data_IF_907213586039
#
_entry.id   IF_907213586039
#
_cell.length_a   1.000
_cell.length_b   1.000
_cell.length_c   1.000
_cell.angle_alpha   90.00
_cell.angle_beta   90.00
_cell.angle_gamma   90.00
#
_symmetry.space_group_name_H-M   'P 1'
#
loop_
_entity.id
_entity.type
_entity.pdbx_description
1 polymer ?
#
# COMPACT_ATOMS: atom_id res chain seq x y z
N UNK A 1 -17.64 1.19 7.72
CA UNK A 1 -16.84 0.95 7.27
C UNK A 1 -16.20 2.31 6.31
N UNK A 2 -17.09 3.49 5.54
CA UNK A 2 -16.42 5.14 5.11
C UNK A 2 -15.49 5.33 6.63
N UNK A 3 -16.85 5.33 7.67
CA UNK A 3 -16.04 6.25 9.01
C UNK A 3 -14.74 5.51 9.50
N UNK A 4 -14.48 3.95 9.08
CA UNK A 4 -13.25 3.19 9.35
C UNK A 4 -11.84 3.51 8.58
N UNK A 5 -12.41 4.01 7.59
CA UNK A 5 -11.33 4.13 6.31
C UNK A 5 -10.17 5.60 6.92
N UNK A 6 -11.53 6.38 6.97
CA UNK A 6 -11.17 7.90 7.03
C UNK A 6 -10.28 8.05 8.58
N UNK A 7 -11.08 7.50 9.87
CA UNK A 7 -10.26 7.33 10.97
C UNK A 7 -8.86 6.33 10.70
N UNK A 8 -8.40 5.58 10.20
CA UNK A 8 -7.08 5.09 9.53
C UNK A 8 -6.58 6.30 8.90
N UNK A 9 -7.02 6.56 8.04
CA UNK A 9 -6.66 8.00 7.49
C UNK A 9 -6.38 9.15 7.99
N UNK A 10 -7.57 9.68 8.95
CA UNK A 10 -7.10 10.43 10.06
C UNK A 10 -5.92 10.15 11.39
N UNK A 11 -5.92 9.03 11.76
CA UNK A 11 -4.83 8.55 12.50
C UNK A 11 -3.41 9.10 12.07
N UNK A 12 -3.22 8.36 10.78
CA UNK A 12 -2.51 8.20 9.89
C UNK A 12 -1.79 9.80 9.90
N UNK A 13 -2.02 10.51 9.28
CA UNK A 13 -2.16 12.30 9.29
C UNK A 13 -2.29 12.90 10.32
N UNK A 14 -2.45 13.02 11.66
CA UNK A 14 -2.37 13.41 13.01
C UNK A 14 -0.72 12.65 13.33
N UNK A 15 -0.40 11.47 12.98
CA UNK A 15 0.54 11.25 13.95
C UNK A 15 2.16 11.68 13.03
N UNK A 16 1.81 12.14 11.59
CA UNK A 16 2.99 12.35 10.58
C UNK A 16 3.17 13.75 10.48
N UNK A 17 1.71 14.25 11.02
CA UNK A 17 1.51 15.73 11.09
C UNK A 17 2.86 16.61 11.17
N UNK A 18 3.22 15.95 12.88
CA UNK A 18 4.29 16.04 13.24
C UNK A 18 6.09 16.50 12.18
N UNK A 19 5.83 15.60 11.54
CA UNK A 19 7.03 15.16 10.52
C UNK A 19 7.21 15.72 9.27
N UNK A 20 8.59 16.06 8.52
CA UNK A 20 8.15 16.25 7.35
C UNK A 20 7.21 16.12 6.16
N UNK A 21 6.56 17.05 5.35
CA UNK A 21 5.70 16.38 4.56
C UNK A 21 5.67 15.85 3.43
N UNK A 22 5.04 14.94 2.90
CA UNK A 22 5.56 13.94 2.33
C UNK A 22 4.83 14.56 0.86
N UNK A 23 4.94 14.51 -0.29
CA UNK A 23 4.21 15.24 -1.69
C UNK A 23 2.73 14.83 -1.64
N UNK A 24 2.18 13.86 -0.96
CA UNK A 24 0.97 13.23 -0.75
C UNK A 24 0.36 12.92 0.32
N UNK A 25 -0.69 14.05 0.86
CA UNK A 25 -0.96 14.37 2.14
C UNK A 25 -2.31 14.02 2.44
N UNK A 26 -2.56 13.45 3.71
CA UNK A 26 -4.30 13.56 3.71
C UNK A 26 -4.76 14.55 4.59
N UNK A 27 -5.46 14.99 4.09
CA UNK A 27 -6.11 16.59 4.80
C UNK A 27 -7.40 15.74 6.02
N UNK A 28 -7.02 16.11 7.17
CA UNK A 28 -8.18 15.31 8.15
C UNK A 28 -9.30 16.45 8.02
N UNK A 29 -9.29 17.86 7.69
CA UNK A 29 -10.35 18.67 7.44
C UNK A 29 -11.56 18.30 6.65
N UNK A 30 -10.81 18.50 5.21
CA UNK A 30 -11.38 18.21 4.02
C UNK A 30 -11.81 16.87 3.78
N UNK A 31 -11.30 15.46 4.53
CA UNK A 31 -10.96 14.24 4.03
C UNK A 31 -10.89 13.92 2.66
N UNK A 32 -9.42 14.74 2.30
CA UNK A 32 -9.23 14.40 0.83
C UNK A 32 -7.73 14.30 0.77
N UNK A 33 -7.01 14.25 -0.40
CA UNK A 33 -5.78 13.86 -0.76
C UNK A 33 -5.43 15.15 -0.97
N UNK A 34 -4.05 15.92 -0.62
CA UNK A 34 -3.48 16.96 -1.13
C UNK A 34 -2.32 16.95 -1.61
N UNK A 35 -1.99 17.23 -2.80
CA UNK A 35 -0.82 17.22 -3.63
C UNK A 35 0.22 18.35 -2.99
N UNK A 36 1.75 18.06 -2.84
CA UNK A 36 2.47 19.43 -2.67
C UNK A 36 3.23 19.34 -3.61
N UNK A 37 3.62 19.88 -4.09
CA UNK A 37 4.69 20.31 -5.42
C UNK A 37 5.59 21.50 -5.68
N UNK A 38 5.30 22.05 -4.59
CA UNK A 38 6.45 23.04 -4.21
C UNK A 38 7.85 22.35 -3.51
N UNK A 39 8.69 22.21 -4.54
CA UNK A 39 9.75 22.04 -3.76
C UNK A 39 10.03 22.70 -2.40
N UNK A 40 9.86 23.98 -2.09
CA UNK A 40 10.59 24.55 -0.76
C UNK A 40 9.87 23.86 0.07
N UNK A 41 8.68 23.52 0.30
CA UNK A 41 7.19 23.14 1.22
C UNK A 41 7.90 21.54 1.73
N UNK A 42 8.75 20.87 0.40
CA UNK A 42 9.49 19.37 0.80
C UNK A 42 11.32 19.52 0.57
N UNK A 43 11.78 20.76 1.27
CA UNK A 43 12.92 20.67 1.34
C UNK A 43 13.15 19.56 2.56
N UNK A 44 11.72 19.47 4.03
CA UNK A 44 12.13 18.16 5.19
C UNK A 44 12.13 16.84 3.90
N UNK A 45 11.14 16.58 2.98
CA UNK A 45 11.21 15.11 2.48
C UNK A 45 12.44 15.21 1.71
N UNK A 46 12.72 16.00 0.77
CA UNK A 46 14.43 15.87 0.31
C UNK A 46 15.50 15.06 0.94
N UNK A 47 15.27 16.32 2.42
CA UNK A 47 16.72 15.79 3.00
C UNK A 47 16.58 14.49 4.17
N UNK A 48 15.29 14.03 4.19
CA UNK A 48 15.27 13.08 4.59
C UNK A 48 15.58 11.11 3.81
N UNK A 49 14.95 11.71 2.28
CA UNK A 49 15.27 10.86 1.47
C UNK A 49 16.62 11.07 0.89
N UNK A 50 17.46 11.58 0.77
CA UNK A 50 18.94 11.66 -0.06
C UNK A 50 19.54 11.33 1.52
N UNK A 51 19.35 12.43 2.37
CA UNK A 51 20.20 12.41 3.59
C UNK A 51 20.30 10.59 4.80
N UNK A 52 19.40 11.24 5.38
CA UNK A 52 19.04 9.73 5.92
C UNK A 52 18.53 8.61 5.77
N UNK A 53 17.71 8.28 4.51
CA UNK A 53 17.25 7.42 3.83
C UNK A 53 18.50 7.09 2.33
N UNK A 54 19.16 8.04 1.97
CA UNK A 54 19.90 7.45 0.69
C UNK A 54 21.51 7.25 1.20
N UNK A 55 21.64 7.80 2.78
CA UNK A 55 22.87 7.40 3.70
C UNK A 55 22.91 5.82 4.39
N UNK A 56 22.05 5.58 4.65
CA UNK A 56 21.66 4.05 5.26
C UNK A 56 21.83 3.47 3.67
N UNK A 57 21.11 3.94 2.90
CA UNK A 57 21.36 2.85 1.59
C UNK A 57 22.28 2.40 0.74
N UNK A 58 22.54 3.85 0.57
CA UNK A 58 23.97 3.93 0.07
C UNK A 58 25.16 2.65 0.92
N UNK A 59 25.79 3.06 1.38
CA UNK A 59 26.48 2.09 2.46
C UNK A 59 26.15 0.82 2.83
N UNK A 60 24.71 0.85 3.15
CA UNK A 60 24.25 -1.15 3.01
C UNK A 60 24.52 -1.67 1.26
N UNK A 61 24.61 -1.10 0.46
CA UNK A 61 24.51 -0.94 -0.91
C UNK A 61 26.42 -1.16 -1.53
N UNK A 62 27.07 -0.65 -0.98
CA UNK A 62 28.60 -0.19 -0.89
C UNK A 62 28.80 -1.68 -0.12
N UNK A 63 28.59 -2.03 1.07
CA UNK A 63 28.83 -3.39 1.89
C UNK A 63 27.92 -4.88 0.72
N UNK A 64 27.03 -4.44 0.44
CA UNK A 64 26.43 -5.65 -1.04
C UNK A 64 27.65 -5.83 -1.76
N UNK A 65 28.05 -4.85 -2.32
CA UNK A 65 28.95 -4.40 -4.15
C UNK A 65 30.18 -5.14 -2.82
N UNK A 66 30.82 -4.99 -1.97
CA UNK A 66 31.93 -5.35 -1.06
C UNK A 66 32.08 -6.78 -1.43
N UNK A 67 30.53 -7.79 -0.78
CA UNK A 67 30.67 -8.97 0.24
C UNK A 67 30.30 -9.93 -1.84
N UNK A 68 29.93 -9.52 -2.83
CA UNK A 68 30.15 -9.07 -4.18
C UNK A 68 31.30 -9.66 -4.69
N UNK A 69 31.84 -8.68 -4.74
CA UNK A 69 33.45 -8.46 -5.36
C UNK A 69 34.38 -9.89 -4.29
N UNK A 70 34.13 -9.72 -3.19
CA UNK A 70 34.95 -11.04 -2.66
C UNK A 70 34.24 -12.35 -2.67
N UNK A 71 33.34 -12.39 -3.02
CA UNK A 71 32.55 -14.32 -3.44
C UNK A 71 33.43 -13.89 -5.12
N UNK A 72 33.39 -13.16 -5.83
CA UNK A 72 34.22 -12.84 -7.41
C UNK A 72 35.24 -13.89 -7.12
N UNK A 73 36.59 -13.07 -6.12
CA UNK A 73 37.61 -13.38 -5.52
C UNK A 73 37.82 -14.52 -5.24
N UNK A 74 36.87 -15.35 -4.30
CA UNK A 74 37.29 -16.94 -3.42
C UNK A 74 36.46 -17.57 -4.54
N UNK A 75 35.93 -17.16 -5.33
CA UNK A 75 35.16 -18.28 -5.84
C UNK A 75 34.06 -19.10 -5.81
N UNK A 76 34.12 -18.56 -4.19
CA UNK A 76 32.35 -18.65 -3.47
C UNK A 76 31.51 -17.50 -2.68
N UNK A 77 30.77 -18.20 -2.06
CA UNK A 77 30.27 -17.13 -1.11
C UNK A 77 31.39 -16.88 0.40
N UNK A 78 31.46 -16.09 0.69
CA UNK A 78 32.58 -15.85 2.32
C UNK A 78 31.78 -16.40 3.36
N UNK A 79 33.07 -17.44 4.06
CA UNK A 79 31.92 -17.49 5.63
C UNK A 79 32.03 -16.25 6.54
N UNK A 80 31.05 -16.81 7.55
CA UNK A 80 31.36 -15.65 8.23
C UNK A 80 32.83 -15.75 9.06
N UNK A 81 33.33 -16.60 9.22
CA UNK A 81 34.49 -16.67 9.84
C UNK A 81 35.51 -16.18 8.62
N UNK A 82 35.44 -15.93 7.20
CA UNK A 82 36.60 -15.38 6.51
C UNK A 82 36.06 -13.64 6.11
N UNK A 83 34.51 -13.41 6.31
CA UNK A 83 34.40 -12.16 6.62
C UNK A 83 33.44 -11.97 7.73
N UNK A 84 33.64 -11.12 8.66
CA UNK A 84 32.09 -10.57 9.90
C UNK A 84 31.11 -10.02 9.37
N UNK A 85 31.62 -9.55 7.54
CA UNK A 85 30.28 -8.87 7.20
C UNK A 85 29.48 -9.83 6.02
N UNK A 86 29.58 -11.35 6.00
CA UNK A 86 28.59 -12.11 5.51
C UNK A 86 27.99 -13.15 6.43
N UNK A 87 28.10 -12.76 7.43
CA UNK A 87 27.25 -12.89 8.57
C UNK A 87 25.60 -13.04 8.26
N UNK A 88 24.93 -14.30 8.54
CA UNK A 88 23.56 -14.07 8.17
C UNK A 88 22.95 -12.83 8.24
N UNK A 89 23.04 -12.74 9.88
CA UNK A 89 22.45 -10.96 10.39
C UNK A 89 22.97 -9.93 9.95
N UNK A 90 24.27 -10.16 9.01
CA UNK A 90 24.47 -8.57 8.65
C UNK A 90 24.10 -8.69 6.88
N UNK A 91 23.71 -9.66 6.18
CA UNK A 91 23.05 -10.21 4.82
C UNK A 91 21.35 -9.82 5.53
N UNK A 92 20.70 -10.17 6.31
CA UNK A 92 19.10 -9.71 6.98
C UNK A 92 19.41 -7.93 6.52
N UNK A 93 20.13 -7.36 7.27
CA UNK A 93 20.58 -5.92 7.68
C UNK A 93 20.64 -5.10 6.13
N UNK A 94 21.46 -5.90 5.41
CA UNK A 94 21.52 -5.50 3.76
C UNK A 94 19.57 -5.41 3.19
N UNK A 95 19.53 -6.35 3.41
CA UNK A 95 17.95 -6.59 2.59
C UNK A 95 17.10 -5.52 3.11
N UNK A 96 16.76 -5.64 4.30
CA UNK A 96 15.91 -5.05 5.59
C UNK A 96 15.76 -3.18 4.99
N UNK A 97 17.08 -2.75 5.30
CA UNK A 97 17.81 -1.10 4.50
C UNK A 97 17.08 -1.31 2.83
N UNK A 98 17.18 -2.21 2.02
CA UNK A 98 17.38 -1.90 0.96
C UNK A 98 15.87 -2.15 0.59
N UNK A 99 14.62 -2.82 1.38
CA UNK A 99 13.95 -2.57 0.81
C UNK A 99 13.17 -1.71 1.50
N UNK A 100 13.52 -1.43 2.76
CA UNK A 100 12.91 0.03 3.56
C UNK A 100 12.90 1.29 3.05
N UNK A 101 14.48 0.96 3.41
CA UNK A 101 14.97 2.67 2.62
C UNK A 101 15.02 2.47 1.35
N UNK A 102 15.88 1.66 0.43
CA UNK A 102 15.71 2.20 -0.96
C UNK A 102 14.04 1.79 -1.73
N UNK A 103 13.45 0.95 -1.14
CA UNK A 103 11.96 0.98 -1.71
C UNK A 103 11.15 2.50 -1.11
N UNK A 104 11.76 2.72 -0.17
CA UNK A 104 11.40 4.06 0.33
C UNK A 104 11.07 5.29 -0.71
N UNK A 105 12.53 5.39 -0.87
CA UNK A 105 13.49 6.24 -1.95
C UNK A 105 11.80 6.43 -3.25
N UNK A 106 12.62 5.38 -3.82
CA UNK A 106 11.77 4.99 -5.28
C UNK A 106 10.38 5.23 -4.85
N UNK A 107 9.39 5.06 -4.02
CA UNK A 107 8.48 4.86 -3.87
C UNK A 107 8.06 6.65 -3.72
N UNK A 108 8.30 7.04 -2.34
CA UNK A 108 8.69 8.81 -2.84
C UNK A 108 8.71 9.52 -3.91
N UNK A 109 9.77 9.13 -4.43
CA UNK A 109 10.03 9.63 -6.09
C UNK A 109 8.62 9.54 -6.96
N UNK A 110 8.14 8.51 -6.83
CA UNK A 110 7.20 7.94 -7.53
C UNK A 110 5.59 8.63 -7.04
N UNK A 111 5.83 8.83 -5.75
CA UNK A 111 4.58 9.81 -5.65
C UNK A 111 4.74 11.29 -5.72
N UNK A 112 6.08 12.23 -5.42
CA UNK A 112 6.33 13.02 -5.94
C UNK A 112 6.01 13.41 -7.36
N UNK A 113 6.36 12.43 -8.27
CA UNK A 113 5.96 12.59 -9.96
C UNK A 113 4.52 12.48 -10.54
N UNK A 114 3.95 11.94 -9.64
CA UNK A 114 2.40 11.12 -9.57
C UNK A 114 1.74 11.99 -9.27
N UNK A 115 1.86 12.62 -7.92
CA UNK A 115 1.04 13.12 -6.83
C UNK A 115 0.13 13.73 -7.07
N UNK A 116 -0.42 14.59 -8.33
CA UNK A 116 -1.50 15.01 -8.89
C UNK A 116 -2.61 14.17 -9.71
N UNK A 117 -1.62 12.87 -10.69
CA UNK A 117 -2.62 12.00 -11.00
C UNK A 117 -3.54 11.52 -9.66
N UNK A 118 -2.64 11.07 -9.14
CA UNK A 118 -3.24 9.97 -7.61
C UNK A 118 -4.08 10.99 -6.80
N UNK A 119 -3.71 12.17 -6.72
CA UNK A 119 -4.69 12.82 -5.42
C UNK A 119 -6.06 13.00 -6.63
N UNK A 120 -6.07 13.35 -7.64
CA UNK A 120 -7.23 13.93 -8.58
C UNK A 120 -7.70 12.28 -8.88
N UNK A 121 -7.53 11.29 -9.24
CA UNK A 121 -7.67 10.09 -8.74
C UNK A 121 -8.73 9.88 -8.06
N UNK A 122 -8.17 10.25 -6.60
CA UNK A 122 -8.39 9.34 -5.31
C UNK A 122 -9.82 10.28 -5.33
N UNK A 123 -9.51 12.03 -5.50
CA UNK A 123 -10.59 13.03 -5.07
C UNK A 123 -11.95 12.71 -5.83
N UNK A 124 -11.62 12.51 -7.01
CA UNK A 124 -12.63 12.26 -7.98
C UNK A 124 -13.69 10.77 -7.80
N UNK A 125 -13.01 9.71 -7.18
CA UNK A 125 -13.67 8.60 -6.70
C UNK A 125 -14.33 9.08 -5.29
N UNK A 126 -13.64 9.85 -4.59
CA UNK A 126 -14.67 10.15 -3.12
C UNK A 126 -15.61 11.12 -3.57
N UNK A 127 -15.26 12.13 -4.71
CA UNK A 127 -16.75 13.11 -5.25
C UNK A 127 -18.12 11.79 -5.52
N UNK A 128 -17.93 11.15 -6.28
CA UNK A 128 -18.63 10.02 -7.22
C UNK A 128 -19.05 9.34 -6.16
N UNK A 129 -18.41 8.72 -4.57
CA UNK A 129 -19.04 8.04 -3.73
C UNK A 129 -19.92 8.96 -2.87
N UNK A 130 -19.47 9.55 -2.74
CA UNK A 130 -20.49 10.62 -2.08
C UNK A 130 -21.59 11.25 -2.69
N UNK A 131 -21.51 11.18 -4.00
CA UNK A 131 -22.54 11.89 -4.92
C UNK A 131 -23.54 10.65 -4.44
N UNK A 132 -23.29 9.25 -4.59
CA UNK A 132 -23.82 8.13 -4.97
C UNK A 132 -24.21 7.97 -3.64
N UNK A 133 -23.41 8.16 -2.44
CA UNK A 133 -24.34 8.14 -0.61
C UNK A 133 -25.52 9.14 -0.59
N UNK A 134 -25.51 9.91 -1.56
CA UNK A 134 -26.57 10.89 -1.34
C UNK A 134 -27.29 10.81 -1.83
N UNK A 135 -27.33 10.16 -3.40
CA UNK A 135 -28.68 9.24 -4.23
C UNK A 135 -29.36 8.51 -3.32
N UNK A 136 -28.52 7.53 -2.46
CA UNK A 136 -29.18 6.30 -2.09
C UNK A 136 -30.32 6.72 -1.23
N UNK A 137 -29.37 7.84 -0.32
CA UNK A 137 -30.09 7.98 1.29
C UNK A 137 -31.50 8.70 0.84
N UNK A 138 -31.70 9.56 -0.61
CA UNK A 138 -33.02 10.17 -1.15
C UNK A 138 -33.65 8.72 -1.67
N UNK A 139 -33.08 7.99 -2.11
CA UNK A 139 -33.88 6.78 -2.92
C UNK A 139 -34.96 5.91 -1.73
N UNK A 140 -33.73 5.54 -0.64
CA UNK A 140 -34.58 5.12 0.39
C UNK A 140 -35.52 5.88 1.35
N UNK A 141 -35.29 7.25 1.22
CA UNK A 141 -36.21 8.18 2.40
C UNK A 141 -37.73 7.68 1.21
N UNK A 142 -37.56 7.69 -0.09
CA UNK A 142 -38.55 7.54 -1.39
C UNK A 142 -39.56 6.36 -0.96
N UNK A 143 -39.04 5.42 -0.84
CA UNK A 143 -39.34 4.09 -0.60
C UNK A 143 -39.90 3.87 0.70
N UNK A 144 -39.34 3.84 1.95
CA UNK A 144 -39.92 3.91 3.56
C UNK A 144 -40.68 4.80 3.59
N UNK A 145 -42.18 5.21 2.53
CA UNK A 145 -42.68 5.78 3.20
C UNK A 145 -43.16 6.02 4.79
N UNK A 146 -42.67 7.08 6.08
CA UNK A 146 -43.06 7.32 6.95
C UNK A 146 -43.05 6.29 8.14
N UNK A 147 -42.37 5.01 7.77
CA UNK A 147 -41.60 4.41 9.18
C UNK A 147 -40.26 3.80 9.42
N UNK A 148 -39.46 4.61 9.77
CA UNK A 148 -37.89 4.25 10.03
C UNK A 148 -37.77 5.03 11.51
N UNK A 149 -38.05 5.17 12.70
CA UNK A 149 -37.12 5.71 13.84
C UNK A 149 -36.34 4.98 13.70
N UNK A 150 -35.14 5.39 13.98
CA UNK A 150 -33.78 5.04 13.95
C UNK A 150 -33.51 4.22 15.08
N UNK A 151 -33.15 3.03 14.86
CA UNK A 151 -33.09 2.14 16.43
C UNK A 151 -31.39 2.34 16.53
N UNK A 152 -31.26 3.47 17.70
CA UNK A 152 -29.64 3.79 18.15
C UNK A 152 -30.05 2.62 19.70
N UNK A 153 -29.41 1.21 19.45
CA UNK A 153 -29.09 0.31 20.57
C UNK A 153 -28.20 -0.51 20.39
N UNK A 154 -26.87 -0.32 20.78
CA UNK A 154 -25.69 -1.71 20.76
C UNK A 154 -24.97 -1.33 19.60
N UNK A 155 -24.69 -0.02 18.74
CA UNK A 155 -23.38 0.16 18.20
C UNK A 155 -22.03 1.03 18.35
N UNK A 156 -22.35 0.90 19.56
CA UNK A 156 -21.23 2.09 20.52
C UNK A 156 -19.65 1.20 20.87
N UNK A 157 -20.30 0.18 21.60
CA UNK A 157 -19.09 -0.35 22.20
C UNK A 157 -17.71 -1.46 21.48
N UNK A 158 -18.26 -1.86 20.14
CA UNK A 158 -17.28 -2.06 18.91
C UNK A 158 -16.99 -0.69 18.24
N UNK A 159 -17.39 0.30 18.45
CA UNK A 159 -16.54 1.23 17.48
C UNK A 159 -15.46 1.84 18.32
N UNK A 160 -15.92 1.71 19.63
CA UNK A 160 -14.82 2.32 20.41
C UNK A 160 -13.52 1.38 20.60
N UNK A 161 -13.32 0.37 20.41
CA UNK A 161 -12.47 -0.81 20.39
C UNK A 161 -11.87 -1.24 19.53
N UNK A 162 -12.54 -0.77 17.97
CA UNK A 162 -11.98 -0.60 16.59
C UNK A 162 -11.11 0.93 16.64
N UNK A 163 -11.57 1.59 17.24
CA UNK A 163 -11.21 3.20 17.17
C UNK A 163 -9.38 2.70 17.84
N UNK A 164 -8.89 2.04 18.93
CA UNK A 164 -7.80 2.24 19.38
C UNK A 164 -6.97 0.79 18.68
N UNK A 165 -7.68 0.08 18.33
CA UNK A 165 -6.71 -0.74 17.40
C UNK A 165 -6.40 -0.17 16.41
N UNK A 166 -7.08 0.85 15.65
CA UNK A 166 -6.85 1.56 13.97
C UNK A 166 -5.16 2.73 14.87
N UNK A 167 -4.94 3.03 15.64
CA UNK A 167 -4.19 4.20 15.77
C UNK A 167 -2.78 3.09 16.23
N UNK A 168 -2.99 1.71 16.11
CA UNK A 168 -1.60 0.45 16.51
C UNK A 168 -0.60 1.04 15.68
N UNK A 169 -0.90 0.87 13.92
CA UNK A 169 0.08 0.60 13.16
C UNK A 169 1.21 1.99 13.19
N UNK A 170 0.42 3.18 12.70
CA UNK A 170 1.69 4.31 12.85
C UNK A 170 1.83 4.56 14.51
N UNK A 171 1.75 3.80 15.63
CA UNK A 171 2.06 3.90 16.61
C UNK A 171 3.43 3.33 16.64
N UNK A 172 3.00 2.27 16.16
CA UNK A 172 3.82 1.19 16.51
C UNK A 172 5.10 1.32 15.69
N UNK A 173 4.94 1.69 14.42
CA UNK A 173 6.16 2.04 13.65
C UNK A 173 6.75 3.13 14.24
N UNK A 174 6.74 4.03 14.73
CA UNK A 174 7.43 5.35 15.07
C UNK A 174 7.72 4.94 16.87
N UNK A 175 7.57 3.89 17.28
CA UNK A 175 8.06 3.24 18.99
C UNK A 175 9.06 2.15 18.20
N UNK A 176 8.70 1.43 17.40
CA UNK A 176 9.51 0.13 17.23
C UNK A 176 10.80 0.65 16.61
N UNK A 177 10.93 1.85 15.78
CA UNK A 177 11.92 2.55 15.30
C UNK A 177 13.36 2.32 16.10
N UNK A 178 13.14 3.63 16.91
CA UNK A 178 14.61 3.31 18.75
C UNK A 178 14.51 2.33 18.64
N UNK A 179 13.96 0.98 19.26
CA UNK A 179 14.18 -0.05 20.01
C UNK A 179 15.21 -1.49 18.50
N UNK A 180 14.49 -1.19 17.77
CA UNK A 180 15.13 -2.07 16.32
C UNK A 180 16.64 -1.35 16.18
N UNK A 181 16.38 0.00 15.74
CA UNK A 181 17.69 1.13 16.17
C UNK A 181 19.15 0.54 16.64
N UNK A 182 18.62 0.53 18.14
CA UNK A 182 19.28 0.08 19.45
C UNK A 182 19.95 -1.56 19.28
N UNK A 183 18.90 -2.35 19.19
CA UNK A 183 19.15 -3.78 18.79
C UNK A 183 20.77 -3.50 17.32
N UNK A 184 20.40 -2.99 16.35
CA UNK A 184 21.04 -2.94 15.64
C UNK A 184 22.60 -2.53 15.90
N UNK A 185 22.30 -1.39 16.75
CA UNK A 185 23.89 -0.97 16.81
C UNK A 185 24.44 -1.68 17.97
N UNK A 186 23.71 -2.27 19.11
CA UNK A 186 24.34 -3.47 19.71
C UNK A 186 24.64 -5.00 18.89
N UNK A 187 24.21 -5.07 18.09
CA UNK A 187 24.52 -6.14 16.90
C UNK A 187 25.63 -5.78 15.87
N UNK A 188 26.08 -4.49 15.76
CA UNK A 188 27.35 -3.76 15.15
C UNK A 188 26.61 -4.37 13.42
N UNK A 189 25.14 -3.85 13.12
CA UNK A 189 24.54 -3.56 11.73
C UNK A 189 24.30 -2.71 11.59
N UNK A 190 24.55 -1.67 12.33
CA UNK A 190 24.44 -0.07 11.82
C UNK A 190 25.12 -0.14 10.21
N UNK A 191 25.17 0.72 9.43
CA UNK A 191 25.66 1.35 7.93
C UNK A 191 27.53 1.93 8.88
N UNK A 192 27.01 2.75 9.71
CA UNK A 192 28.61 3.65 9.96
C UNK A 192 29.73 2.67 10.40
N UNK A 193 29.45 1.91 11.05
CA UNK A 193 30.02 0.12 11.92
C UNK A 193 30.92 0.17 9.91
N UNK A 194 30.22 -0.41 9.57
CA UNK A 194 31.26 -0.99 8.17
C UNK A 194 32.02 0.20 7.49
N UNK A 195 31.34 1.17 7.16
CA UNK A 195 32.31 1.87 6.96
C UNK A 195 33.63 2.53 7.36
N UNK A 196 33.55 2.82 9.22
CA UNK A 196 34.73 2.44 9.97
C UNK A 196 35.31 1.71 10.86
N UNK A 197 35.05 0.58 10.20
CA UNK A 197 35.58 -0.74 10.61
C UNK A 197 37.03 -0.88 9.84
N UNK A 198 37.23 -0.22 8.68
CA UNK A 198 38.23 0.18 7.51
C UNK A 198 39.10 1.29 8.54
N UNK A 199 38.72 1.79 8.95
CA UNK A 199 39.56 3.17 9.86
C UNK A 199 39.94 2.35 11.04
N UNK A 200 39.82 1.65 11.42
CA UNK A 200 40.40 0.92 13.15
C UNK A 200 39.47 1.25 13.82
N UNK A 201 38.28 1.41 13.73
CA UNK A 201 37.39 1.93 14.68
C UNK A 201 37.39 1.37 15.80
N UNK A 202 38.21 0.34 16.29
CA UNK A 202 38.74 -0.15 17.84
C UNK A 202 40.05 0.55 18.05
N UNK A 203 41.01 1.47 17.71
CA UNK A 203 41.69 2.41 18.34
C UNK A 203 40.99 3.94 17.71
N UNK A 204 40.15 3.92 17.86
CA UNK A 204 39.30 5.20 18.21
C UNK A 204 39.25 5.83 19.68
N UNK A 205 39.44 6.85 20.27
CA UNK A 205 38.98 6.85 21.52
C UNK A 205 37.22 7.21 21.82
N UNK A 206 37.24 6.77 23.07
CA UNK A 206 35.97 6.13 23.24
C UNK A 206 35.16 7.63 23.48
N UNK A 207 35.19 9.02 23.11
CA UNK A 207 34.37 10.33 23.01
C UNK A 207 33.74 9.96 21.23
N UNK A 208 34.75 9.69 20.54
CA UNK A 208 34.86 9.77 18.81
C UNK A 208 33.57 8.55 18.40
N UNK A 209 34.46 7.07 19.14
CA UNK A 209 32.93 5.60 18.78
C UNK A 209 31.46 6.13 19.41
N UNK A 210 31.81 6.85 20.88
CA UNK A 210 30.07 7.06 20.85
C UNK A 210 29.49 8.04 20.12
N UNK A 211 30.16 9.41 19.50
CA UNK A 211 30.17 10.05 18.93
C UNK A 211 29.21 9.34 18.04
N UNK A 212 30.22 8.86 17.05
CA UNK A 212 29.66 8.08 15.10
C UNK A 212 28.40 7.28 16.02
N UNK A 213 28.10 6.85 17.29
CA UNK A 213 27.25 5.64 17.29
C UNK A 213 26.08 6.45 17.73
N UNK A 214 25.95 7.54 18.02
CA UNK A 214 25.15 8.86 18.17
C UNK A 214 24.68 9.27 16.76
N UNK A 215 25.60 9.62 15.85
CA UNK A 215 25.16 9.96 14.72
C UNK A 215 24.05 8.99 14.17
N UNK A 216 25.11 7.54 14.21
CA UNK A 216 24.56 6.55 12.87
C UNK A 216 23.08 5.46 14.07
N UNK A 217 22.64 6.45 15.26
CA UNK A 217 21.57 6.02 15.69
C UNK A 217 20.41 6.98 15.31
N UNK A 218 20.67 8.17 15.44
CA UNK A 218 20.12 9.03 15.14
C UNK A 218 19.58 8.97 13.20
N UNK A 219 20.79 8.68 12.67
CA UNK A 219 20.13 8.70 11.08
C UNK A 219 19.30 7.29 10.64
N UNK A 220 20.08 6.62 11.61
CA UNK A 220 19.11 4.99 11.40
C UNK A 220 17.49 5.44 11.89
N UNK A 221 17.38 5.84 13.37
CA UNK A 221 15.94 6.10 13.37
C UNK A 221 14.87 7.19 12.71
N UNK A 222 15.88 7.99 12.41
CA UNK A 222 15.20 8.93 11.11
C UNK A 222 15.02 8.40 10.12
N UNK A 223 15.68 7.53 9.74
CA UNK A 223 15.91 7.12 8.00
C UNK A 223 14.49 5.70 8.50
N UNK A 224 14.40 4.97 9.55
CA UNK A 224 13.42 3.93 9.83
C UNK A 224 11.79 4.97 9.71
N UNK A 225 11.81 5.73 10.56
CA UNK A 225 10.60 6.70 10.29
C UNK A 225 10.13 7.24 8.97
N UNK A 226 10.81 7.98 8.65
CA UNK A 226 11.00 8.06 7.34
C UNK A 226 10.46 7.12 6.06
N UNK A 227 11.52 5.71 6.07
CA UNK A 227 10.85 5.18 5.47
C UNK A 227 9.19 4.35 6.12
N UNK A 228 8.62 4.57 6.91
CA UNK A 228 7.86 4.06 7.70
C UNK A 228 6.56 4.89 7.33
N UNK A 229 6.73 6.16 7.45
CA UNK A 229 6.02 6.84 7.15
C UNK A 229 5.50 6.47 5.41
N UNK A 230 6.62 6.93 4.52
CA UNK A 230 6.14 6.25 2.64
C UNK A 230 5.51 4.92 2.76
N UNK A 231 6.33 4.29 3.43
CA UNK A 231 5.21 2.64 3.44
C UNK A 231 3.99 2.81 3.81
N UNK A 232 3.74 3.30 4.95
CA UNK A 232 2.31 3.22 5.58
C UNK A 232 1.24 4.16 4.42
N UNK A 233 2.07 4.93 3.89
CA UNK A 233 1.59 6.11 3.18
C UNK A 233 1.23 5.86 1.56
N UNK A 234 2.09 4.84 1.30
CA UNK A 234 1.75 4.35 0.16
C UNK A 234 0.20 2.94 0.20
N UNK A 235 0.52 2.32 1.44
CA UNK A 235 -0.29 1.53 1.80
C UNK A 235 -1.94 1.95 2.21
N UNK A 236 -1.65 3.11 2.65
CA UNK A 236 -3.30 3.33 3.02
C UNK A 236 -4.00 3.87 1.76
N UNK A 237 -3.10 4.78 0.91
CA UNK A 237 -3.49 5.54 -0.37
C UNK A 237 -4.19 4.06 -1.48
N UNK A 238 -3.30 3.36 -1.74
CA UNK A 238 -3.52 1.95 -2.16
C UNK A 238 -4.52 1.30 -1.98
N UNK A 239 -5.11 0.86 -0.61
CA UNK A 239 -6.05 0.37 -0.01
C UNK A 239 -7.41 1.30 -0.22
N UNK A 240 -7.18 2.60 -0.03
CA UNK A 240 -8.06 3.59 -0.06
C UNK A 240 -8.82 3.66 -1.30
N UNK A 241 -7.93 3.76 -2.43
CA UNK A 241 -8.02 3.89 -3.75
C UNK A 241 -9.01 2.18 -4.22
N UNK A 242 -8.56 0.89 -4.21
CA UNK A 242 -8.82 -0.14 -4.34
C UNK A 242 -10.38 -0.02 -3.67
N UNK A 243 -10.50 0.01 -2.41
CA UNK A 243 -11.84 0.16 -1.50
C UNK A 243 -12.71 1.21 -1.99
N UNK A 244 -12.42 2.50 -2.11
CA UNK A 244 -13.70 3.28 -2.75
C UNK A 244 -13.90 2.97 -4.16
N UNK A 245 -13.01 2.46 -4.86
CA UNK A 245 -13.69 2.04 -6.25
C UNK A 245 -14.55 1.23 -6.30
N UNK A 246 -14.35 0.30 -5.41
CA UNK A 246 -15.10 -1.58 -5.24
C UNK A 246 -16.90 -0.45 -5.01
N UNK A 247 -16.57 0.27 -3.43
CA UNK A 247 -17.87 1.00 -2.99
C UNK A 247 -18.91 1.93 -4.48
N UNK A 248 -17.81 2.51 -5.03
CA UNK A 248 -18.84 3.35 -6.08
C UNK A 248 -19.05 2.42 -6.66
N UNK A 249 -18.55 0.89 -7.99
CA UNK A 249 -19.04 0.19 -8.31
C UNK A 249 -20.40 -0.50 -7.70
N UNK A 250 -20.41 -0.96 -6.19
CA UNK A 250 -21.39 -1.67 -5.73
C UNK A 250 -23.04 -0.52 -5.62
N UNK A 251 -22.31 0.74 -5.25
CA UNK A 251 -23.38 1.63 -5.39
C UNK A 251 -24.04 2.03 -6.11
N UNK A 252 -23.47 1.99 -7.53
CA UNK A 252 -23.87 1.89 -9.10
C UNK A 252 -24.76 1.06 -9.29
N UNK A 253 -24.25 -0.57 -8.68
CA UNK A 253 -24.80 -1.71 -8.90
C UNK A 253 -26.60 -1.60 -8.45
N UNK A 254 -26.43 -1.38 -6.56
CA UNK A 254 -27.57 -1.30 -5.93
C UNK A 254 -28.42 -0.44 -5.92
N UNK A 255 -28.25 1.04 -6.37
CA UNK A 255 -29.25 2.14 -7.04
C UNK A 255 -29.75 1.76 -8.41
N UNK A 256 -29.24 1.12 -9.18
CA UNK A 256 -29.45 0.93 -10.55
C UNK A 256 -30.93 -0.37 -10.45
N UNK A 257 -30.44 -1.56 -9.81
CA UNK A 257 -31.23 -2.56 -9.35
C UNK A 257 -32.42 -2.03 -8.44
N UNK A 258 -32.46 -1.25 -7.35
CA UNK A 258 -33.50 -0.87 -6.82
C UNK A 258 -34.46 0.41 -7.31
N UNK A 259 -33.93 1.18 -8.26
CA UNK A 259 -34.44 2.20 -9.25
C UNK A 259 -35.67 1.22 -10.20
N UNK A 260 -34.63 -0.23 -10.67
CA UNK A 260 -35.47 -0.77 -11.89
C UNK A 260 -36.88 -1.61 -11.24
N UNK A 261 -36.46 -2.07 -10.17
CA UNK A 261 -37.86 -2.50 -9.60
C UNK A 261 -39.20 -1.31 -9.42
N UNK A 262 -38.58 -0.38 -9.28
CA UNK A 262 -39.39 0.74 -9.05
C UNK A 262 -40.23 1.44 -10.66
N UNK A 263 -41.43 0.45 -10.94
CA UNK A 263 -41.85 0.39 -12.53
C UNK A 263 -41.83 2.11 -13.30
N UNK A 264 -41.78 2.82 -12.28
CA UNK A 264 -41.72 4.65 -12.90
C UNK A 264 -40.23 4.79 -13.15
N UNK A 265 -39.44 4.43 -13.28
CA UNK A 265 -37.97 4.60 -13.69
C UNK A 265 -37.98 5.35 -15.20
N UNK A 266 -37.81 6.44 -15.20
CA UNK A 266 -37.89 7.31 -16.45
C UNK A 266 -36.40 6.38 -17.74
N UNK A 267 -36.39 6.41 -18.44
CA UNK A 267 -35.04 6.08 -19.29
C UNK A 267 -34.21 7.00 -19.15
N UNK A 268 -34.05 8.58 -18.66
CA UNK A 268 -33.35 9.21 -18.40
C UNK A 268 -33.20 9.04 -17.51
N UNK A 269 -33.65 8.65 -16.28
CA UNK A 269 -32.59 7.99 -15.07
C UNK A 269 -31.62 7.19 -15.02
N UNK A 270 -32.42 6.00 -15.89
CA UNK A 270 -31.40 4.34 -16.28
C UNK A 270 -30.48 5.18 -17.17
N UNK A 271 -30.32 6.30 -18.00
CA UNK A 271 -29.08 6.52 -18.79
C UNK A 271 -28.31 7.06 -17.76
N UNK A 272 -28.00 7.69 -16.65
CA UNK A 272 -27.20 8.45 -15.94
C UNK A 272 -26.18 7.37 -15.19
N UNK A 273 -26.79 6.14 -14.86
CA UNK A 273 -25.26 4.92 -14.33
C UNK A 273 -24.36 4.82 -15.35
N UNK A 274 -24.93 4.92 -16.42
CA UNK A 274 -23.89 4.58 -17.71
C UNK A 274 -22.97 5.81 -17.67
N UNK A 275 -23.77 6.93 -18.03
CA UNK A 275 -22.53 8.27 -17.73
C UNK A 275 -21.75 8.21 -16.39
N UNK A 276 -21.98 7.72 -15.34
CA UNK A 276 -21.35 7.76 -14.25
C UNK A 276 -20.19 6.48 -14.08
N UNK A 277 -20.95 5.26 -14.76
CA UNK A 277 -19.84 4.45 -15.10
C UNK A 277 -18.69 4.68 -16.13
N UNK A 278 -19.13 5.15 -16.78
CA UNK A 278 -18.04 5.82 -18.10
C UNK A 278 -17.16 6.86 -17.58
N UNK A 279 -17.78 7.66 -16.16
CA UNK A 279 -17.01 8.72 -15.64
C UNK A 279 -15.80 7.54 -14.97
N UNK A 280 -15.60 6.54 -14.09
CA UNK A 280 -15.25 5.89 -13.20
C UNK A 280 -14.46 5.21 -14.47
N UNK A 281 -14.72 4.76 -15.36
CA UNK A 281 -13.50 4.58 -16.56
C UNK A 281 -12.71 5.41 -17.06
N UNK A 282 -12.86 6.36 -17.40
CA UNK A 282 -12.50 7.75 -17.70
C UNK A 282 -11.11 7.82 -16.81
N UNK A 283 -11.80 7.79 -14.88
CA UNK A 283 -10.66 8.15 -13.80
C UNK A 283 -9.88 7.28 -14.50
N UNK A 284 -10.41 6.23 -14.32
CA UNK A 284 -9.56 4.92 -13.91
C UNK A 284 -8.17 4.36 -15.53
N UNK A 285 -8.32 5.57 -16.76
CA UNK A 285 -7.93 5.32 -17.61
C UNK A 285 -6.67 6.57 -17.89
N UNK A 286 -7.23 7.51 -17.11
CA UNK A 286 -6.61 8.46 -17.04
C UNK A 286 -5.27 8.17 -15.67
N UNK A 287 -5.15 6.95 -15.20
CA UNK A 287 -4.53 7.09 -13.99
C UNK A 287 -3.89 5.47 -14.56
N UNK A 288 -4.49 5.14 -15.49
CA UNK A 288 -3.91 3.36 -15.89
C UNK A 288 -2.35 2.75 -15.39
N UNK A 289 -1.23 3.78 -16.59
CA UNK A 289 -0.08 4.04 -16.42
C UNK A 289 0.76 3.36 -14.61
N UNK A 290 0.48 4.57 -13.99
CA UNK A 290 0.87 4.56 -13.07
C UNK A 290 -0.06 3.85 -11.89
N UNK A 291 -1.00 3.05 -12.04
CA UNK A 291 -1.59 2.33 -11.20
C UNK A 291 -1.09 0.72 -11.80
N UNK A 292 -0.82 0.57 -13.07
CA UNK A 292 -0.13 -0.74 -13.19
C UNK A 292 1.22 -0.73 -12.96
N UNK A 293 1.72 0.40 -13.05
CA UNK A 293 3.51 0.31 -12.06
C UNK A 293 3.18 0.20 -10.14
N UNK A 294 2.08 0.72 -9.87
CA UNK A 294 2.13 0.86 -8.46
C UNK A 294 1.77 -0.54 -7.94
N UNK A 295 1.06 -1.07 -9.00
CA UNK A 295 0.10 -2.63 -8.45
C UNK A 295 1.32 -3.82 -8.64
N UNK A 296 2.19 -3.19 -9.84
CA UNK A 296 3.20 -4.28 -9.45
C UNK A 296 4.39 -4.62 -9.10
N UNK A 297 4.81 -3.24 -8.59
CA UNK A 297 5.97 -2.89 -7.55
C UNK A 297 5.71 -3.05 -6.45
N UNK A 298 3.85 -2.80 -5.90
CA UNK A 298 3.58 -3.58 -4.40
C UNK A 298 3.01 -5.06 -4.44
N UNK A 299 2.92 -5.78 -5.45
CA UNK A 299 2.89 -6.98 -5.60
C UNK A 299 4.06 -8.15 -5.42
N UNK A 300 4.80 -7.28 -6.16
CA UNK A 300 6.22 -8.08 -5.78
C UNK A 300 7.06 -7.42 -5.08
N UNK A 301 6.78 -6.19 -4.35
CA UNK A 301 7.85 -5.62 -3.03
C UNK A 301 7.04 -7.00 -1.60
N UNK A 302 5.63 -7.12 -1.96
CA UNK A 302 5.15 -8.06 -0.62
C UNK A 302 5.60 -9.18 -0.85
N UNK A 303 5.56 -9.95 -1.96
CA UNK A 303 5.96 -11.01 -1.79
C UNK A 303 7.63 -11.58 -1.37
N UNK A 304 8.11 -10.59 -2.16
CA UNK A 304 9.64 -10.39 -1.83
C UNK A 304 9.74 -10.32 0.29
N UNK A 305 9.42 -8.98 0.04
CA UNK A 305 9.26 -9.21 1.90
C UNK A 305 8.41 -10.05 2.82
N UNK A 306 7.51 -10.91 2.14
CA UNK A 306 6.81 -12.01 2.77
C UNK A 306 8.08 -13.45 2.63
N UNK A 307 8.73 -13.26 1.30
CA UNK A 307 9.58 -14.47 1.17
C UNK A 307 10.86 -14.47 2.47
N UNK A 308 11.27 -12.97 2.41
CA UNK A 308 12.47 -12.65 2.98
C UNK A 308 12.39 -12.83 4.47
N UNK A 309 10.64 -12.56 5.29
CA UNK A 309 10.63 -12.93 6.65
C UNK A 309 10.57 -14.30 6.88
N UNK A 310 9.66 -14.83 6.11
CA UNK A 310 9.71 -16.52 6.48
C UNK A 310 11.05 -17.14 6.25
N UNK A 311 11.97 -16.98 5.32
CA UNK A 311 13.36 -17.51 5.36
C UNK A 311 13.95 -17.43 6.44
N UNK A 312 13.97 -16.11 6.59
CA UNK A 312 14.66 -15.35 7.96
C UNK A 312 14.17 -16.16 9.08
N UNK A 313 13.07 -16.38 9.36
CA UNK A 313 12.21 -16.94 10.34
C UNK A 313 13.13 -18.57 10.51
N UNK A 314 13.07 -19.30 9.66
CA UNK A 314 13.24 -20.93 9.71
C UNK A 314 14.96 -20.72 10.08
N UNK A 315 15.79 -20.00 9.16
CA UNK A 315 16.91 -20.11 8.80
C UNK A 315 17.74 -19.47 10.28
N UNK A 316 17.34 -18.53 10.56
CA UNK A 316 17.98 -17.47 11.77
C UNK A 316 16.96 -17.83 13.34
N UNK A 317 16.38 -19.41 13.48
CA UNK A 317 15.95 -18.99 14.84
C UNK A 317 16.67 -19.53 15.91
N UNK A 318 18.12 -20.08 15.81
CA UNK A 318 18.86 -19.51 16.92
C UNK A 318 19.98 -18.40 16.99
N UNK A 319 19.56 -17.42 16.16
CA UNK A 319 20.41 -16.50 16.12
C UNK A 319 19.50 -15.07 16.94
N UNK A 320 18.36 -15.64 16.62
CA UNK A 320 17.35 -13.88 16.80
C UNK A 320 16.65 -14.37 17.89
N UNK A 321 16.72 -13.73 19.40
CA UNK A 321 15.83 -13.58 20.25
C UNK A 321 14.36 -13.73 19.87
N UNK A 322 13.72 -14.92 20.78
CA UNK A 322 12.43 -15.30 20.00
C UNK A 322 11.21 -14.15 19.88
N UNK A 323 11.18 -13.05 20.47
CA UNK A 323 10.47 -11.42 20.07
C UNK A 323 10.78 -11.50 18.79
N UNK A 324 12.04 -11.49 18.11
CA UNK A 324 12.06 -10.53 16.80
C UNK A 324 11.89 -11.66 15.95
N UNK A 325 12.14 -13.18 16.08
CA UNK A 325 11.52 -13.92 15.54
C UNK A 325 10.66 -14.48 15.41
N UNK A 326 9.69 -14.02 16.18
CA UNK A 326 8.28 -13.97 16.34
C UNK A 326 7.07 -12.88 15.38
N UNK A 327 8.35 -11.81 15.08
CA UNK A 327 7.56 -10.68 14.45
C UNK A 327 7.78 -10.83 12.84
N UNK A 328 8.66 -11.64 12.48
CA UNK A 328 8.65 -12.13 10.64
C UNK A 328 7.79 -12.69 10.29
N UNK A 329 7.36 -14.23 11.24
CA UNK A 329 5.60 -14.34 10.33
C UNK A 329 4.09 -14.12 10.95
N UNK A 330 4.70 -13.12 12.35
CA UNK A 330 3.76 -12.56 12.22
C UNK A 330 3.48 -11.40 10.76
N UNK A 331 4.30 -10.43 10.72
CA UNK A 331 4.00 -9.39 10.17
C UNK A 331 3.65 -9.95 8.51
N UNK A 332 4.16 -11.34 8.38
CA UNK A 332 4.31 -12.04 6.63
C UNK A 332 2.78 -12.26 6.65
N UNK A 333 1.97 -12.70 8.21
CA UNK A 333 0.76 -13.07 8.30
C UNK A 333 -0.33 -11.98 7.90
N UNK A 334 0.43 -11.10 8.97
CA UNK A 334 -0.55 -9.72 8.24
C UNK A 334 -0.41 -8.88 6.66
N UNK A 335 0.86 -9.17 6.59
CA UNK A 335 0.90 -8.71 4.63
C UNK A 335 -0.02 -9.45 4.25
N UNK A 336 0.12 -10.95 4.11
CA UNK A 336 -0.81 -11.92 3.29
C UNK A 336 -2.40 -11.40 3.89
N UNK A 337 -2.80 -10.87 4.81
CA UNK A 337 -3.90 -11.05 5.29
C UNK A 337 -4.60 -9.74 4.51
N UNK A 338 -3.83 -8.56 4.36
CA UNK A 338 -3.94 -7.41 3.85
C UNK A 338 -4.14 -7.11 2.50
N UNK A 339 -3.00 -8.26 1.60
CA UNK A 339 -2.68 -8.27 0.27
C UNK A 339 -4.31 -8.99 0.07
N UNK A 340 -4.64 -10.89 0.53
CA UNK A 340 -5.65 -10.90 -0.17
C UNK A 340 -7.25 -10.67 0.21
N UNK A 341 -6.99 -9.46 0.95
CA UNK A 341 -7.97 -8.67 1.09
C UNK A 341 -8.23 -7.56 0.08
N UNK A 342 -7.34 -7.15 -0.45
CA UNK A 342 -6.98 -6.01 -1.46
C UNK A 342 -7.41 -6.63 -2.59
N UNK A 343 -6.43 -8.05 -3.09
CA UNK A 343 -6.59 -8.07 -4.09
C UNK A 343 -7.85 -9.01 -4.40
N UNK A 344 -8.71 -9.41 -2.94
CA UNK A 344 -9.91 -9.90 -3.39
C UNK A 344 -10.88 -8.54 -4.00
N UNK A 345 -10.70 -7.61 -3.49
CA UNK A 345 -11.49 -6.59 -3.90
C UNK A 345 -11.57 -6.14 -5.10
N UNK A 346 -10.12 -6.16 -5.75
CA UNK A 346 -9.23 -5.49 -7.20
C UNK A 346 -10.14 -6.93 -7.83
N UNK A 347 -10.50 -7.60 -7.93
CA UNK A 347 -11.08 -9.47 -8.55
C UNK A 347 -12.12 -9.10 -8.74
N UNK A 348 -13.11 -8.44 -7.34
CA UNK A 348 -14.42 -8.33 -7.38
C UNK A 348 -14.94 -7.32 -8.61
N UNK A 349 -14.26 -6.25 -9.38
CA UNK A 349 -14.29 -5.29 -9.72
C UNK A 349 -14.72 -5.66 -11.24
N UNK A 350 -14.17 -6.71 -11.97
CA UNK A 350 -14.44 -7.45 -13.00
C UNK A 350 -15.75 -8.11 -12.71
N UNK A 351 -15.79 -8.95 -11.74
CA UNK A 351 -17.54 -9.79 -11.77
C UNK A 351 -18.19 -8.77 -11.56
N UNK A 352 -18.27 -7.63 -10.19
CA UNK A 352 -19.26 -6.40 -10.69
C UNK A 352 -20.08 -5.78 -11.80
N UNK A 353 -18.77 -5.60 -12.83
CA UNK A 353 -18.76 -4.26 -13.69
C UNK A 353 -19.04 -5.41 -15.29
N UNK A 354 -19.20 -6.78 -14.95
CA UNK A 354 -19.34 -7.77 -15.99
C UNK A 354 -20.95 -8.01 -15.92
N UNK A 355 -21.82 -7.96 -14.62
CA UNK A 355 -23.03 -8.60 -14.25
C UNK A 355 -23.59 -7.06 -14.69
N UNK A 356 -23.07 -6.08 -14.43
CA UNK A 356 -24.10 -4.84 -14.54
C UNK A 356 -23.66 -4.35 -15.93
N UNK A 357 -22.45 -4.53 -16.62
CA UNK A 357 -22.92 -4.72 -18.20
C UNK A 357 -24.15 -5.45 -18.74
N UNK A 358 -24.05 -6.58 -18.03
CA UNK A 358 -25.36 -7.54 -18.54
C UNK A 358 -26.61 -7.53 -18.23
N UNK A 359 -26.75 -7.08 -17.34
CA UNK A 359 -27.94 -6.16 -16.85
C UNK A 359 -28.44 -5.11 -17.68
N UNK A 360 -27.87 -4.22 -17.66
CA UNK A 360 -27.85 -2.89 -18.48
C UNK A 360 -28.17 -2.99 -19.95
N UNK A 361 -27.25 -4.63 -20.66
CA UNK A 361 -27.38 -4.84 -21.99
C UNK A 361 -29.10 -5.28 -22.19
N UNK A 362 -29.45 -6.03 -20.78
CA UNK A 362 -30.77 -7.06 -21.37
C UNK A 362 -32.20 -6.43 -20.45
N UNK A 363 -31.99 -4.86 -20.28
CA UNK A 363 -33.16 -4.07 -19.31
C UNK A 363 -34.52 -4.39 -20.18
N UNK A 364 -35.51 -4.75 -19.32
CA UNK A 364 -37.01 -5.05 -19.99
C UNK A 364 -37.34 -3.75 -20.13
N UNK A 365 -37.26 -2.41 -18.92
CA UNK A 365 -37.94 -0.96 -19.13
C UNK A 365 -37.23 -0.65 -20.46
N UNK A 366 -35.99 -0.69 -20.72
CA UNK A 366 -35.53 0.01 -21.99
C UNK A 366 -35.92 -0.27 -23.39
N UNK A 367 -35.97 -1.57 -23.42
CA UNK A 367 -36.87 -2.41 -24.54
C UNK A 367 -38.39 -1.78 -24.46
N UNK A 368 -38.90 -1.37 -23.74
CA UNK A 368 -40.85 -1.38 -23.40
C UNK A 368 -40.71 0.04 -23.77
N UNK A 369 -39.55 1.08 -23.27
CA UNK A 369 -39.70 2.16 -24.08
C UNK A 369 -39.02 2.78 -25.53
N UNK A 370 -38.53 1.58 -26.11
CA UNK A 370 -37.40 1.70 -27.44
C UNK A 370 -36.68 2.53 -27.28
N UNK A 371 -36.30 2.92 -26.00
CA UNK A 371 -34.15 3.37 -25.89
C UNK A 371 -33.65 2.15 -26.09
N UNK A 372 -33.72 0.84 -25.78
CA UNK A 372 -32.93 -0.20 -26.05
C UNK A 372 -31.99 0.01 -27.21
N UNK A 373 -32.45 0.10 -28.51
CA UNK A 373 -31.06 0.48 -29.27
C UNK A 373 -29.96 1.16 -29.80
N UNK A 374 -30.20 2.17 -28.84
CA UNK A 374 -29.21 3.10 -28.39
C UNK A 374 -28.14 3.02 -27.14
N UNK A 375 -28.86 3.04 -26.39
CA UNK A 375 -28.18 2.30 -24.97
C UNK A 375 -27.53 1.27 -24.57
N UNK A 376 -28.41 0.02 -25.78
CA UNK A 376 -27.54 -1.46 -25.89
C UNK A 376 -26.41 -1.20 -26.71
N UNK A 377 -26.49 -0.55 -27.47
CA UNK A 377 -25.02 -0.24 -28.31
C UNK A 377 -23.90 0.48 -27.94
N UNK A 378 -24.43 1.76 -26.57
CA UNK A 378 -23.63 2.02 -25.40
C UNK A 378 -22.87 1.26 -24.85
N UNK A 379 -23.65 0.37 -23.97
CA UNK A 379 -23.73 -0.57 -23.25
C UNK A 379 -22.77 -1.83 -23.49
N UNK A 380 -22.81 -2.36 -25.13
CA UNK A 380 -22.18 -3.16 -25.71
C UNK A 380 -21.01 -3.16 -25.87
N UNK A 381 -20.49 -1.39 -26.31
CA UNK A 381 -19.21 -1.07 -26.41
C UNK A 381 -18.44 -0.89 -25.08
N UNK A 382 -18.62 -1.22 -24.15
CA UNK A 382 -18.41 -1.00 -22.68
C UNK A 382 -17.67 -2.12 -22.27
N UNK A 383 -16.81 -2.14 -21.98
CA UNK A 383 -15.65 -3.28 -21.35
C UNK A 383 -15.70 -3.46 -19.58
N UNK A 384 -15.88 -4.52 -19.18
CA UNK A 384 -15.86 -4.84 -17.42
C UNK A 384 -14.35 -3.53 -17.26
N UNK A 385 -14.49 -3.36 -15.76
CA UNK A 385 -13.41 -2.68 -15.53
C UNK A 385 -12.19 -3.45 -14.95
N UNK A 386 -11.11 -3.76 -15.31
CA UNK A 386 -9.93 -4.69 -15.06
C UNK A 386 -8.69 -4.34 -14.52
N UNK A 387 -8.14 -4.46 -13.50
CA UNK A 387 -7.03 -3.65 -12.90
C UNK A 387 -5.45 -4.43 -13.84
N UNK A 388 -4.57 -3.88 -13.78
CA UNK A 388 -3.11 -4.77 -14.59
C UNK A 388 -2.38 -4.85 -13.41
N UNK A 389 -1.54 -5.10 -13.87
CA UNK A 389 -0.04 -4.98 -13.19
C UNK A 389 0.96 -4.90 -14.41
N UNK A 390 1.96 -4.07 -14.62
CA UNK A 390 2.22 -3.47 -15.87
C UNK A 390 3.72 -2.26 -15.65
N UNK A 391 4.11 -2.01 -16.58
CA UNK A 391 5.51 -1.31 -16.34
C UNK A 391 5.13 -0.20 -17.10
N UNK A 392 4.81 1.07 -16.97
CA UNK A 392 3.91 2.23 -17.76
C UNK A 392 2.83 1.77 -18.07
N UNK A 393 2.78 1.91 -19.53
CA UNK A 393 1.61 1.80 -20.30
C UNK A 393 1.52 0.40 -21.07
N UNK A 394 2.39 -0.49 -20.19
CA UNK A 394 2.04 -2.14 -20.60
C UNK A 394 1.59 -2.56 -19.68
N UNK A 395 0.09 -2.88 -20.26
CA UNK A 395 -0.24 -3.93 -19.22
C UNK A 395 -0.21 -5.42 -19.30
N UNK A 396 0.71 -5.85 -18.86
CA UNK A 396 1.60 -7.05 -18.54
C UNK A 396 0.57 -8.32 -18.29
N UNK A 397 0.13 -8.15 -17.01
CA UNK A 397 -1.06 -9.09 -16.60
C UNK A 397 -1.78 -8.49 -15.55
N UNK A 398 -3.70 -9.26 -16.28
CA UNK A 398 -4.73 -8.73 -15.52
C UNK A 398 -4.55 -9.24 -13.67
N UNK A 399 -5.06 -8.46 -13.24
CA UNK A 399 -5.04 -9.27 -11.45
C UNK A 399 -6.50 -9.45 -11.66
N UNK A 400 -6.71 -10.55 -11.50
CA UNK A 400 -7.89 -11.44 -11.85
C UNK A 400 -8.13 -12.32 -10.26
N UNK A 401 -9.27 -13.12 -10.15
CA UNK A 401 -9.21 -14.66 -9.59
C UNK A 401 -8.21 -15.34 -9.75
N UNK A 402 -8.10 -15.77 -11.00
CA UNK A 402 -6.64 -16.87 -11.24
C UNK A 402 -5.06 -16.26 -10.81
N UNK A 403 -5.04 -14.96 -11.24
CA UNK A 403 -4.20 -14.68 -10.55
C UNK A 403 -3.96 -14.57 -8.82
N UNK A 404 -4.39 -14.18 -8.36
CA UNK A 404 -4.19 -14.58 -6.79
C UNK A 404 -4.25 -15.65 -6.24
N UNK A 405 -5.07 -16.67 -6.69
CA UNK A 405 -4.36 -18.36 -6.37
C UNK A 405 -3.13 -18.64 -6.95
N UNK A 406 -2.52 -18.11 -7.81
CA UNK A 406 -1.08 -18.54 -8.51
C UNK A 406 -0.29 -17.45 -7.96
N UNK A 407 -0.40 -15.87 -7.13
CA UNK A 407 0.37 -15.46 -6.63
C UNK A 407 0.41 -15.95 -5.17
N UNK A 408 -0.42 -16.52 -4.24
CA UNK A 408 -0.20 -17.67 -3.15
C UNK A 408 0.56 -18.30 -3.14
N UNK A 409 0.17 -19.02 -4.02
CA UNK A 409 1.50 -20.31 -4.88
C UNK A 409 2.35 -19.95 -4.86
N UNK A 410 2.75 -18.89 -5.84
CA UNK A 410 4.08 -18.47 -5.64
C UNK A 410 5.18 -18.07 -4.75
N UNK A 411 4.69 -17.67 -4.06
CA UNK A 411 4.85 -17.07 -2.33
C UNK A 411 5.29 -18.04 -1.52
N UNK A 412 4.31 -19.03 -1.66
CA UNK A 412 4.57 -20.87 -1.28
C UNK A 412 5.70 -21.57 -1.48
N UNK A 413 5.48 -21.81 -2.87
CA UNK A 413 6.52 -22.33 -3.44
C UNK A 413 8.16 -21.98 -3.53
N UNK A 414 8.16 -20.37 -3.51
CA UNK A 414 9.65 -19.42 -3.36
C UNK A 414 9.47 -19.86 -1.97
N UNK A 415 9.06 -19.73 -1.05
CA UNK A 415 9.63 -19.35 0.43
C UNK A 415 10.30 -21.32 0.96
N UNK A 416 9.39 -22.41 0.28
CA UNK A 416 9.67 -23.28 0.18
C UNK A 416 11.37 -24.08 -0.52
N UNK A 417 11.13 -23.28 -1.83
CA UNK A 417 12.29 -23.75 -2.46
C UNK A 417 13.41 -22.99 -1.98
N UNK A 418 13.26 -21.77 -1.65
CA UNK A 418 14.40 -21.26 -0.68
C UNK A 418 15.19 -21.54 0.48
N UNK A 419 14.07 -22.19 1.18
CA UNK A 419 14.35 -23.20 2.52
C UNK A 419 14.55 -24.29 2.37
N UNK A 420 14.63 -25.17 1.18
CA UNK A 420 15.20 -26.51 1.14
C UNK A 420 16.27 -26.46 0.49
N UNK A 421 16.62 -25.37 -0.26
CA UNK A 421 18.16 -25.15 -0.80
C UNK A 421 18.90 -24.84 -0.16
N UNK A 422 19.16 -23.96 0.99
CA UNK A 422 19.58 -23.65 2.01
C UNK A 422 20.03 -24.63 3.15
#
# INVERSE_FOLDING_TARGET
>A
MTDVMFQIADSYARMYSRWPPIAIIWSPETHRLVSITDPRALIGWILSCIFTMGLSQGIKLLQAGYLIIRTVQMGHFPSSAEEPFASPMQLLSIAVVTIGSGGGILISLFGYIFSRQICTLLNQLLIIEEHLTQCGKVTKLRMNGNTDKPTKTKKTSVKLSLRKTIFMPPMFVVYMAPALVVFALIANLDPLYFLFYWFSYHGLSFPVRFGIRLVSFVTLVMSAISAGQVLLGCGYVFVMAAWTLLRCMRLIDEDYKVRTKLLFASPKELSVFVILYNRVILILAGVAAPQASVTLFMLVGCALVIIVLNIMSVNMHDQLPLNIYLMGPFFSVVLIIILNTVLKFVSYYEHISENMLRLWKNDPILVVWGVHKVHGRRVAAMRPIRVFMGIWTTNLLPVNAQFLCHYDAFIADSTVLLTLNN
#
